data_IF_381431527191
#
_entry.id   IF_381431527191
#
_cell.length_a   1.000
_cell.length_b   1.000
_cell.length_c   1.000
_cell.angle_alpha   90.00
_cell.angle_beta   90.00
_cell.angle_gamma   90.00
#
_symmetry.space_group_name_H-M   'P 1'
#
loop_
_entity.id
_entity.type
_entity.pdbx_description
1 polymer ?
#
# COMPACT_ATOMS: atom_id res chain seq x y z
N UNK A 1 9.61 -22.71 1.89
CA UNK A 1 9.48 -23.44 0.73
C UNK A 1 7.95 -23.23 0.56
N UNK A 2 7.72 -23.01 -0.76
CA UNK A 2 6.65 -22.77 -1.53
C UNK A 2 5.60 -23.63 -0.97
N UNK A 3 4.18 -23.29 -1.02
CA UNK A 3 2.97 -23.85 -0.66
C UNK A 3 3.05 -25.06 -1.52
N UNK A 4 3.43 -25.11 -2.82
CA UNK A 4 3.17 -25.94 -4.30
C UNK A 4 3.92 -27.41 -3.65
N UNK A 5 4.86 -27.07 -2.76
CA UNK A 5 5.52 -28.21 -2.21
C UNK A 5 5.01 -29.36 -1.25
N UNK A 6 4.16 -28.97 -0.56
CA UNK A 6 2.90 -29.83 -0.34
C UNK A 6 1.65 -29.94 -0.41
N UNK A 7 0.98 -29.65 -1.85
CA UNK A 7 0.20 -30.36 -2.56
C UNK A 7 0.50 -31.66 -2.51
N UNK A 8 -0.78 -32.56 -2.49
CA UNK A 8 -0.54 -33.94 -2.13
C UNK A 8 -1.75 -34.80 -3.43
N UNK A 9 -1.69 -33.93 -3.94
CA UNK A 9 -2.97 -33.85 -5.36
C UNK A 9 -2.16 -33.14 -6.27
N UNK A 10 -1.59 -33.03 -7.72
CA UNK A 10 -0.84 -32.14 -8.29
C UNK A 10 -1.92 -31.42 -9.39
N UNK A 11 -3.61 -31.86 -9.61
CA UNK A 11 -4.17 -31.89 -10.36
C UNK A 11 -5.55 -30.80 -9.21
N UNK A 12 -6.20 -30.22 -9.92
CA UNK A 12 -7.42 -29.48 -9.41
C UNK A 12 -8.38 -30.36 -9.27
N UNK A 13 -9.31 -30.61 -8.36
CA UNK A 13 -10.04 -31.30 -8.26
C UNK A 13 -11.42 -31.17 -8.31
N UNK A 14 -12.11 -30.99 -9.59
CA UNK A 14 -13.44 -31.02 -9.92
C UNK A 14 -15.01 -31.56 -8.71
N UNK A 15 -15.51 -30.45 -8.13
CA UNK A 15 -16.27 -30.70 -7.34
C UNK A 15 -17.84 -30.29 -7.80
N UNK A 16 -18.44 -31.56 -7.67
CA UNK A 16 -19.90 -31.51 -7.71
C UNK A 16 -20.58 -31.40 -6.97
N UNK A 17 -20.38 -30.58 -5.69
CA UNK A 17 -21.33 -29.94 -4.10
C UNK A 17 -21.31 -29.05 -4.80
N UNK A 18 -22.77 -28.41 -4.09
CA UNK A 18 -23.50 -26.96 -4.34
C UNK A 18 -23.48 -26.23 -2.85
N UNK A 19 -23.10 -26.73 -2.06
CA UNK A 19 -23.48 -26.83 -0.69
C UNK A 19 -21.49 -26.63 0.42
N UNK A 20 -21.31 -25.74 1.26
CA UNK A 20 -20.04 -25.63 1.44
C UNK A 20 -19.64 -27.51 2.28
N UNK A 21 -20.51 -28.06 3.01
CA UNK A 21 -20.17 -29.14 4.24
C UNK A 21 -20.25 -30.43 3.06
N UNK A 22 -20.48 -30.20 1.70
CA UNK A 22 -20.80 -31.53 0.93
C UNK A 22 -19.56 -31.62 0.43
N UNK A 23 -19.02 -30.03 -0.21
CA UNK A 23 -17.39 -29.88 -0.80
C UNK A 23 -16.62 -30.16 0.08
N UNK A 24 -16.31 -30.01 1.50
CA UNK A 24 -15.83 -30.76 2.37
C UNK A 24 -15.22 -31.91 2.31
N UNK A 25 -16.32 -32.51 1.95
CA UNK A 25 -16.75 -34.17 1.93
C UNK A 25 -15.70 -34.86 0.74
N UNK A 26 -15.97 -34.42 -0.33
CA UNK A 26 -15.13 -33.96 -1.53
C UNK A 26 -13.74 -33.78 -1.22
N UNK A 27 -13.61 -33.09 -0.78
CA UNK A 27 -11.98 -32.44 -1.00
C UNK A 27 -11.33 -33.36 0.32
N UNK A 28 -11.69 -33.81 2.11
CA UNK A 28 -10.99 -34.47 2.40
C UNK A 28 -11.35 -36.34 1.93
N UNK A 29 -12.08 -36.05 1.04
CA UNK A 29 -12.24 -37.73 0.61
C UNK A 29 -10.93 -37.83 -0.51
N UNK A 30 -10.52 -36.59 -1.16
CA UNK A 30 -9.82 -37.05 -2.38
C UNK A 30 -8.58 -36.64 -1.56
N UNK A 31 -8.26 -35.96 -0.95
CA UNK A 31 -6.78 -36.01 0.04
C UNK A 31 -6.75 -37.24 1.13
N UNK A 32 -7.76 -37.84 1.84
CA UNK A 32 -7.87 -39.09 2.06
C UNK A 32 -6.93 -40.26 1.50
N UNK A 33 -8.15 -40.41 0.62
CA UNK A 33 -7.54 -41.39 -0.69
C UNK A 33 -5.59 -41.50 -1.09
N UNK A 34 -5.28 -39.72 -1.64
CA UNK A 34 -4.26 -39.81 -1.93
C UNK A 34 -3.55 -39.79 -0.69
N UNK A 35 -3.04 -39.77 0.43
CA UNK A 35 -2.61 -40.10 1.57
C UNK A 35 -2.80 -41.25 2.32
N UNK A 36 -3.57 -42.35 1.58
CA UNK A 36 -3.76 -43.47 2.27
C UNK A 36 -4.48 -43.46 3.24
N UNK A 37 -5.02 -42.17 3.96
CA UNK A 37 -5.37 -42.08 5.74
C UNK A 37 -6.74 -41.88 5.40
N UNK A 38 -7.45 -42.61 5.22
CA UNK A 38 -9.31 -43.06 5.11
C UNK A 38 -9.55 -42.83 6.26
N UNK A 39 -9.06 -43.56 7.37
CA UNK A 39 -9.58 -43.77 8.92
C UNK A 39 -9.32 -42.49 9.43
N UNK A 40 -8.76 -41.38 8.70
CA UNK A 40 -8.76 -39.89 9.41
C UNK A 40 -10.06 -39.18 8.62
N UNK A 41 -10.84 -39.45 7.76
CA UNK A 41 -11.74 -38.68 7.22
C UNK A 41 -12.64 -37.98 7.91
N UNK A 42 -13.42 -38.74 8.64
CA UNK A 42 -14.27 -37.88 9.47
C UNK A 42 -13.26 -37.40 10.94
N UNK A 43 -12.27 -37.47 11.20
CA UNK A 43 -12.09 -36.10 12.14
C UNK A 43 -11.41 -35.20 11.70
N UNK A 44 -11.03 -35.32 10.70
CA UNK A 44 -10.36 -33.95 9.29
C UNK A 44 -11.88 -32.97 8.81
N UNK A 45 -12.56 -34.30 8.39
CA UNK A 45 -14.40 -33.18 8.65
C UNK A 45 -14.56 -32.66 9.86
N UNK A 46 -14.97 -33.26 10.76
CA UNK A 46 -14.86 -32.63 12.01
C UNK A 46 -14.61 -31.57 12.93
N UNK A 47 -13.25 -31.37 12.76
CA UNK A 47 -12.62 -30.55 12.56
C UNK A 47 -12.50 -28.87 12.00
N UNK A 48 -12.57 -29.48 10.52
CA UNK A 48 -12.77 -28.56 9.48
C UNK A 48 -13.96 -27.63 9.91
N UNK A 49 -15.13 -28.59 10.11
CA UNK A 49 -16.95 -27.84 9.81
C UNK A 49 -16.36 -27.09 11.62
N UNK A 50 -15.88 -27.49 12.90
CA UNK A 50 -16.04 -26.70 14.11
C UNK A 50 -15.33 -25.37 13.66
N UNK A 51 -13.81 -25.69 12.76
CA UNK A 51 -12.96 -24.34 12.52
C UNK A 51 -13.63 -23.58 11.71
N UNK A 52 -14.86 -23.60 10.96
CA UNK A 52 -15.30 -22.86 9.70
C UNK A 52 -16.32 -22.10 10.11
N UNK A 53 -17.20 -23.11 11.61
CA UNK A 53 -18.29 -22.28 12.37
C UNK A 53 -17.79 -21.29 13.20
N UNK A 54 -16.31 -20.96 13.68
CA UNK A 54 -15.91 -20.07 14.01
C UNK A 54 -15.44 -18.96 13.67
N UNK A 55 -15.04 -19.27 12.25
CA UNK A 55 -14.99 -18.13 11.30
C UNK A 55 -14.81 -18.61 10.27
N UNK A 56 -15.74 -17.69 8.82
CA UNK A 56 -15.58 -17.89 7.70
C UNK A 56 -14.11 -17.99 7.09
N UNK A 57 -13.94 -18.94 6.34
CA UNK A 57 -12.22 -19.12 5.92
C UNK A 57 -12.63 -18.36 4.48
N UNK A 58 -13.71 -17.66 3.90
CA UNK A 58 -13.51 -17.33 2.69
C UNK A 58 -12.86 -15.77 2.65
N UNK A 59 -11.94 -15.31 1.45
CA UNK A 59 -10.96 -14.68 1.69
C UNK A 59 -11.20 -13.61 0.03
N UNK A 60 -12.78 -13.98 -0.58
CA UNK A 60 -13.25 -12.95 -1.54
C UNK A 60 -13.18 -13.74 -2.43
N UNK A 61 -13.66 -12.86 -3.96
CA UNK A 61 -12.63 -13.28 -5.54
C UNK A 61 -13.12 -15.14 -5.69
N UNK A 62 -14.16 -15.45 -4.79
CA UNK A 62 -14.83 -16.47 -5.16
C UNK A 62 -13.68 -17.86 -4.63
N UNK A 63 -12.74 -17.55 -3.46
CA UNK A 63 -11.59 -18.20 -2.89
C UNK A 63 -12.05 -18.70 -1.71
N UNK A 64 -11.84 -19.49 -0.92
CA UNK A 64 -11.81 -19.95 0.13
C UNK A 64 -10.70 -20.63 0.45
N UNK A 65 -10.03 -20.90 1.74
CA UNK A 65 -8.93 -21.75 2.65
C UNK A 65 -9.44 -22.01 3.51
N UNK A 66 -10.44 -22.92 3.40
CA UNK A 66 -10.55 -23.94 4.62
C UNK A 66 -9.16 -24.42 5.30
N UNK A 67 -8.72 -24.33 6.51
CA UNK A 67 -7.86 -25.07 7.29
C UNK A 67 -7.64 -25.47 8.72
N UNK A 68 -7.29 -26.75 9.03
CA UNK A 68 -7.15 -27.21 10.44
C UNK A 68 -5.57 -27.22 11.24
N UNK A 69 -5.70 -27.66 12.04
CA UNK A 69 -4.28 -27.93 12.77
C UNK A 69 -4.54 -28.97 13.38
N UNK A 70 -4.08 -30.37 13.18
CA UNK A 70 -4.29 -31.58 13.71
C UNK A 70 -3.09 -32.62 13.87
N UNK A 71 -2.45 -33.41 14.40
CA UNK A 71 -1.69 -34.52 14.19
C UNK A 71 -1.45 -35.21 13.19
N UNK A 72 -1.17 -34.58 12.54
CA UNK A 72 -0.57 -35.08 10.93
C UNK A 72 0.88 -35.91 10.27
N UNK A 73 1.37 -36.47 9.83
CA UNK A 73 2.78 -37.17 9.44
C UNK A 73 3.44 -36.10 8.79
N UNK A 74 2.69 -35.55 7.82
CA UNK A 74 3.34 -34.25 6.97
C UNK A 74 3.48 -32.82 7.54
N UNK A 75 3.66 -31.93 7.50
CA UNK A 75 4.26 -30.67 8.13
C UNK A 75 2.93 -29.93 7.59
N UNK A 76 2.37 -30.17 6.13
CA UNK A 76 1.65 -29.78 5.53
C UNK A 76 0.80 -30.72 4.56
N UNK A 77 -0.15 -30.41 4.26
CA UNK A 77 -0.96 -31.26 3.51
C UNK A 77 -2.51 -30.67 2.69
N UNK A 78 -1.67 -30.09 1.03
CA UNK A 78 -3.07 -29.56 0.61
C UNK A 78 -3.71 -30.12 -0.53
N UNK A 79 -5.07 -29.76 -0.80
CA UNK A 79 -5.50 -29.75 -2.25
C UNK A 79 -6.74 -29.12 -2.94
N UNK A 80 -6.64 -28.31 -3.71
CA UNK A 80 -7.19 -27.61 -4.48
C UNK A 80 -8.60 -28.12 -5.20
N UNK A 81 -9.57 -27.75 -4.83
CA UNK A 81 -10.57 -28.29 -5.59
C UNK A 81 -11.47 -26.70 -6.63
N UNK A 82 -12.25 -27.23 -7.21
CA UNK A 82 -12.94 -25.93 -8.18
C UNK A 82 -14.34 -26.62 -8.56
N UNK A 83 -14.91 -25.25 -8.81
CA UNK A 83 -16.72 -25.34 -8.99
C UNK A 83 -16.92 -24.47 -9.59
N UNK A 84 -16.96 -24.74 -10.78
CA UNK A 84 -17.54 -23.33 -12.28
C UNK A 84 -18.85 -22.82 -11.97
N UNK A 85 -20.00 -23.34 -11.57
CA UNK A 85 -20.91 -22.86 -10.76
C UNK A 85 -20.90 -22.07 -9.64
N UNK A 86 -19.90 -22.49 -8.51
CA UNK A 86 -19.39 -22.23 -7.81
C UNK A 86 -20.47 -22.74 -6.23
N UNK A 87 -19.69 -22.81 -4.95
CA UNK A 87 -19.81 -23.58 -4.12
C UNK A 87 -21.33 -22.57 -3.43
N UNK A 88 -22.30 -22.93 -2.36
CA UNK A 88 -22.50 -21.56 -1.86
C UNK A 88 -21.39 -22.03 -0.26
N UNK A 89 -20.86 -20.67 0.44
CA UNK A 89 -19.70 -20.91 0.86
C UNK A 89 -20.24 -20.35 2.10
N UNK A 90 -20.42 -18.69 2.02
CA UNK A 90 -21.35 -17.85 3.47
C UNK A 90 -22.36 -17.50 3.08
N UNK A 91 -23.34 -18.33 3.58
CA UNK A 91 -25.12 -17.78 3.21
C UNK A 91 -25.16 -16.26 3.90
N UNK A 92 -24.04 -16.06 4.73
CA UNK A 92 -24.86 -14.43 5.03
C UNK A 92 -24.45 -13.63 4.31
N UNK A 93 -23.38 -13.65 4.01
CA UNK A 93 -22.60 -12.92 2.97
C UNK A 93 -23.32 -13.00 1.04
N UNK A 94 -24.31 -13.71 1.04
CA UNK A 94 -24.09 -14.63 -0.14
C UNK A 94 -23.16 -14.39 -1.19
N UNK A 95 -22.53 -15.32 -0.35
CA UNK A 95 -20.79 -15.72 -1.18
C UNK A 95 -20.73 -16.77 -1.77
N UNK A 96 -20.43 -17.18 -3.24
CA UNK A 96 -19.76 -18.14 -3.85
C UNK A 96 -18.54 -18.70 -3.73
N UNK A 97 -18.38 -19.84 -3.90
CA UNK A 97 -16.54 -20.12 -3.34
C UNK A 97 -16.54 -21.21 -4.83
N UNK A 98 -15.66 -20.31 -6.03
CA UNK A 98 -15.45 -21.49 -6.78
C UNK A 98 -13.68 -21.71 -6.88
N UNK A 99 -13.28 -21.72 -6.22
CA UNK A 99 -11.60 -22.84 -5.80
C UNK A 99 -11.61 -22.50 -4.53
N UNK A 100 -11.43 -23.71 -3.70
CA UNK A 100 -11.47 -23.99 -2.60
C UNK A 100 -9.63 -24.99 -2.55
N UNK A 101 -9.20 -24.59 -1.48
CA UNK A 101 -7.84 -24.49 -1.27
C UNK A 101 -8.11 -25.64 0.23
N UNK A 102 -8.02 -26.33 0.71
CA UNK A 102 -8.02 -27.03 1.99
C UNK A 102 -6.55 -27.25 2.30
N UNK A 103 -6.20 -26.98 3.51
CA UNK A 103 -4.81 -26.93 3.88
C UNK A 103 -5.21 -27.59 5.32
N UNK A 104 -4.63 -28.72 5.86
CA UNK A 104 -3.82 -29.35 6.76
C UNK A 104 -2.87 -29.50 7.15
N UNK A 105 -2.32 -28.88 8.16
CA UNK A 105 -1.06 -28.27 9.37
C UNK A 105 -0.82 -29.26 10.16
N UNK A 106 0.23 -29.68 10.41
CA UNK A 106 0.62 -30.70 11.47
C UNK A 106 0.61 -29.49 12.77
N UNK A 107 -0.12 -29.92 14.11
CA UNK A 107 -0.07 -29.29 15.02
C UNK A 107 1.59 -28.75 15.72
N UNK A 108 2.37 -29.69 15.32
CA UNK A 108 4.30 -29.60 15.88
C UNK A 108 4.69 -28.71 14.90
N UNK A 109 3.71 -28.04 13.43
CA UNK A 109 4.44 -27.49 12.76
C UNK A 109 4.37 -25.90 13.19
N UNK A 110 5.45 -24.63 13.47
CA UNK A 110 5.48 -23.54 13.46
C UNK A 110 4.83 -22.78 13.27
N UNK A 111 3.69 -22.01 13.85
CA UNK A 111 2.77 -21.20 13.76
C UNK A 111 3.41 -20.07 12.56
N UNK A 112 4.26 -19.29 12.52
CA UNK A 112 4.84 -18.50 11.49
C UNK A 112 4.91 -19.22 10.24
N UNK A 113 5.17 -19.97 10.35
CA UNK A 113 4.80 -21.21 9.17
C UNK A 113 4.16 -21.49 8.29
N UNK A 114 2.92 -21.73 9.28
CA UNK A 114 1.31 -22.16 9.13
C UNK A 114 0.74 -20.43 8.12
N UNK A 115 1.26 -19.30 8.95
CA UNK A 115 0.48 -18.24 8.53
C UNK A 115 1.09 -18.24 7.27
N UNK A 116 2.79 -17.88 6.85
CA UNK A 116 2.80 -18.42 5.68
C UNK A 116 2.62 -18.72 4.54
N UNK A 117 2.17 -20.06 4.64
CA UNK A 117 1.69 -21.08 3.66
C UNK A 117 0.47 -20.47 3.54
N UNK A 118 -0.70 -20.17 4.30
CA UNK A 118 -1.91 -20.09 4.10
C UNK A 118 -1.84 -18.06 3.50
N UNK A 119 -0.89 -17.26 3.60
CA UNK A 119 -0.78 -15.81 2.97
C UNK A 119 -0.23 -15.91 1.54
N UNK A 120 0.77 -17.26 1.39
CA UNK A 120 1.10 -17.55 0.23
C UNK A 120 0.43 -18.33 -0.88
N UNK A 121 -0.61 -19.04 -0.23
CA UNK A 121 -1.81 -19.49 -0.81
C UNK A 121 -3.45 -18.02 -1.39
N UNK A 122 -3.28 -17.36 -0.48
CA UNK A 122 -4.31 -16.23 -0.55
C UNK A 122 -3.66 -15.41 -1.62
N UNK A 123 -2.05 -14.88 -1.62
CA UNK A 123 -1.59 -14.28 -2.42
C UNK A 123 -1.46 -14.62 -3.92
N UNK A 124 -1.17 -15.91 -4.04
CA UNK A 124 -1.41 -16.46 -5.62
C UNK A 124 -2.82 -16.91 -6.35
N UNK A 125 -3.95 -16.80 -5.33
CA UNK A 125 -5.03 -16.97 -5.70
C UNK A 125 -5.88 -15.48 -5.66
N UNK A 126 -5.06 -14.28 -4.88
CA UNK A 126 -5.43 -13.01 -5.52
C UNK A 126 -5.64 -12.78 -7.17
N UNK A 127 -4.17 -13.36 -8.14
CA UNK A 127 -4.13 -13.27 -9.49
C UNK A 127 -5.18 -13.30 -9.94
N UNK A 128 -5.89 -12.65 -10.70
CA UNK A 128 -7.09 -13.45 -11.65
C UNK A 128 -6.57 -14.09 -12.96
N UNK A 129 -5.25 -14.05 -13.32
CA UNK A 129 -4.27 -15.11 -13.91
C UNK A 129 -4.67 -16.56 -13.46
N UNK A 130 -4.02 -16.52 -12.05
CA UNK A 130 -4.34 -17.74 -11.41
C UNK A 130 -5.53 -18.10 -11.37
N UNK A 131 -6.57 -17.61 -10.97
CA UNK A 131 -7.76 -17.67 -10.76
C UNK A 131 -8.91 -18.59 -11.98
N UNK A 132 -8.48 -17.78 -13.16
CA UNK A 132 -8.83 -17.97 -14.39
C UNK A 132 -7.89 -18.84 -14.82
N UNK A 133 -6.86 -18.99 -15.10
CA UNK A 133 -6.48 -20.19 -15.43
C UNK A 133 -6.83 -21.58 -14.40
N UNK A 134 -7.25 -22.03 -12.97
CA UNK A 134 -7.78 -22.61 -12.40
C UNK A 134 -9.49 -23.22 -12.73
N UNK A 135 -10.08 -22.19 -13.52
CA UNK A 135 -11.08 -22.23 -13.63
C UNK A 135 -11.85 -22.14 -15.38
N UNK A 136 -10.72 -22.42 -15.72
CA UNK A 136 -10.65 -22.50 -17.42
C UNK A 136 -11.28 -24.26 -17.69
N UNK A 137 -12.17 -23.89 -18.48
CA UNK A 137 -12.51 -24.96 -18.83
C UNK A 137 -12.11 -26.01 -19.83
N UNK A 138 -11.70 -27.25 -19.14
CA UNK A 138 -11.04 -28.15 -20.11
C UNK A 138 -11.32 -29.79 -19.70
N UNK A 139 -11.52 -30.72 -20.25
CA UNK A 139 -11.95 -32.09 -20.29
C UNK A 139 -10.36 -32.80 -19.63
N UNK A 140 -10.01 -32.83 -18.32
CA UNK A 140 -8.84 -33.71 -17.82
C UNK A 140 -8.68 -32.72 -16.63
N UNK A 141 -7.89 -33.46 -15.70
CA UNK A 141 -6.76 -33.32 -14.32
C UNK A 141 -6.32 -31.38 -14.57
N UNK A 142 -6.63 -30.21 -14.19
CA UNK A 142 -5.64 -29.00 -14.51
C UNK A 142 -4.68 -29.57 -13.39
N UNK A 143 -3.40 -29.14 -14.21
CA UNK A 143 -2.34 -29.55 -13.27
C UNK A 143 -2.10 -28.71 -12.70
N UNK A 144 -2.31 -28.24 -10.93
CA UNK A 144 -1.98 -27.59 -10.26
C UNK A 144 -0.77 -26.76 -10.38
N UNK A 145 0.21 -27.63 -10.63
CA UNK A 145 1.62 -27.43 -10.63
C UNK A 145 1.98 -26.55 -11.83
N UNK A 146 1.61 -27.25 -13.16
CA UNK A 146 1.68 -26.25 -13.78
C UNK A 146 1.42 -24.93 -14.07
N UNK A 147 0.05 -24.74 -13.74
CA UNK A 147 -0.98 -23.41 -13.41
C UNK A 147 0.25 -22.47 -12.70
N UNK A 148 0.90 -23.28 -11.48
CA UNK A 148 1.72 -22.09 -10.37
C UNK A 148 3.03 -22.06 -11.31
N UNK A 149 3.27 -23.23 -12.50
CA UNK A 149 4.90 -22.94 -12.85
C UNK A 149 4.79 -21.82 -13.94
N UNK A 150 3.50 -21.96 -14.50
CA UNK A 150 3.25 -20.65 -15.45
C UNK A 150 2.93 -19.62 -15.22
N UNK A 151 1.73 -19.04 -13.14
CA UNK A 151 1.51 -18.09 -12.63
C UNK A 151 2.71 -17.93 -12.32
N UNK A 152 3.99 -18.97 -12.23
CA UNK A 152 5.55 -17.88 -11.23
C UNK A 152 5.98 -17.95 -12.61
N UNK A 153 5.63 -18.63 -13.75
CA UNK A 153 6.54 -17.94 -15.06
C UNK A 153 6.52 -16.61 -15.53
N UNK A 154 4.69 -16.72 -15.02
CA UNK A 154 4.17 -15.35 -15.30
C UNK A 154 4.51 -14.36 -14.55
N UNK A 155 4.87 -14.64 -13.51
CA UNK A 155 5.34 -13.73 -12.05
C UNK A 155 6.93 -13.93 -11.82
N UNK A 156 7.67 -14.72 -12.62
CA UNK A 156 8.88 -14.69 -13.02
C UNK A 156 9.30 -14.88 -14.55
N UNK A 157 8.74 -15.25 -15.30
CA UNK A 157 8.76 -13.93 -16.87
C UNK A 157 7.57 -12.99 -16.59
N UNK A 158 8.60 -11.60 -15.79
CA UNK A 158 8.65 -10.31 -16.30
C UNK A 158 8.93 -10.40 -17.74
N UNK A 159 8.98 -11.09 -18.45
CA UNK A 159 9.19 -10.84 -19.88
C UNK A 159 7.85 -11.55 -21.16
N UNK A 160 6.67 -11.82 -20.48
CA UNK A 160 5.91 -12.06 -21.32
C UNK A 160 4.40 -10.75 -21.19
N UNK A 161 3.91 -9.92 -20.46
CA UNK A 161 3.35 -9.20 -20.74
C UNK A 161 4.97 -8.58 -20.96
N UNK A 162 5.12 -8.37 -22.38
CA UNK A 162 5.85 -6.78 -22.84
C UNK A 162 4.74 -6.22 -22.95
N UNK A 163 4.50 -4.78 -22.25
CA UNK A 163 3.74 -3.80 -22.60
C UNK A 163 4.16 -3.72 -22.94
N UNK A 164 3.08 -3.57 -24.40
CA UNK A 164 3.69 -3.45 -26.15
C UNK A 164 3.70 -2.11 -25.64
N UNK A 165 4.71 -1.84 -26.28
CA UNK A 165 5.40 -0.24 -26.80
C UNK A 165 3.95 0.77 -26.97
N UNK A 166 3.57 -0.16 -27.95
CA UNK A 166 2.19 0.21 -28.07
C UNK A 166 0.87 0.52 -27.17
N UNK A 167 0.85 -0.02 -26.17
CA UNK A 167 -0.36 0.11 -25.04
C UNK A 167 -0.20 1.55 -24.51
N UNK A 168 0.95 1.79 -23.99
CA UNK A 168 0.94 3.23 -23.07
C UNK A 168 1.54 4.11 -24.44
N UNK A 169 1.65 4.15 -25.68
CA UNK A 169 2.63 5.00 -26.90
C UNK A 169 0.92 6.00 -27.03
N UNK A 170 -0.24 5.98 -26.91
CA UNK A 170 -1.29 6.49 -27.30
C UNK A 170 -1.37 7.41 -25.90
N UNK A 171 -1.39 7.08 -24.63
CA UNK A 171 -2.12 7.75 -23.93
C UNK A 171 -0.60 9.02 -23.64
N UNK A 172 0.95 8.52 -24.10
CA UNK A 172 2.02 9.96 -23.87
C UNK A 172 1.56 10.26 -24.96
N UNK A 173 1.61 9.78 -25.81
CA UNK A 173 0.58 10.87 -26.94
C UNK A 173 -0.10 12.15 -26.67
N UNK A 174 -1.17 11.65 -26.21
CA UNK A 174 -2.35 12.33 -25.91
C UNK A 174 -1.68 13.37 -24.66
N UNK A 175 -1.00 13.21 -23.80
CA UNK A 175 -0.38 13.83 -22.64
C UNK A 175 0.68 14.75 -23.43
N UNK A 176 1.03 14.37 -24.15
CA UNK A 176 2.46 15.47 -24.80
C UNK A 176 1.17 17.01 -25.79
N UNK A 177 0.15 16.15 -26.49
CA UNK A 177 -0.25 16.89 -27.05
C UNK A 177 -0.89 18.01 -25.89
N UNK A 178 -1.95 17.29 -25.13
CA UNK A 178 -2.53 17.76 -24.06
C UNK A 178 -1.85 18.81 -23.19
N UNK A 179 -0.04 18.66 -23.51
CA UNK A 179 0.45 19.61 -22.50
C UNK A 179 0.86 20.98 -23.06
N UNK A 180 0.98 20.60 -24.51
CA UNK A 180 1.10 21.68 -25.68
C UNK A 180 0.21 22.42 -25.36
N UNK A 181 -0.93 22.25 -25.90
CA UNK A 181 -2.05 22.68 -25.71
C UNK A 181 -2.75 23.81 -24.75
N UNK A 182 -2.43 23.52 -23.54
CA UNK A 182 -2.54 23.82 -22.29
C UNK A 182 -1.47 24.69 -22.15
N UNK A 183 -0.63 24.65 -22.82
CA UNK A 183 1.16 25.36 -22.04
C UNK A 183 1.27 24.82 -20.77
N UNK A 184 1.69 23.21 -20.52
CA UNK A 184 2.00 23.26 -19.60
C UNK A 184 3.56 23.66 -19.13
N UNK A 185 3.46 24.22 -17.96
CA UNK A 185 4.75 24.30 -17.41
C UNK A 185 5.95 23.03 -17.57
N UNK A 186 5.55 22.00 -17.16
CA UNK A 186 6.06 20.61 -17.03
C UNK A 186 5.34 19.75 -17.29
N UNK A 187 5.77 18.28 -17.49
CA UNK A 187 4.99 17.32 -18.19
C UNK A 187 6.13 15.98 -16.98
N UNK A 188 5.27 15.94 -15.73
CA UNK A 188 5.05 14.61 -14.57
C UNK A 188 4.97 13.26 -14.95
N UNK A 189 5.92 12.59 -15.16
CA UNK A 189 5.81 11.28 -15.64
C UNK A 189 6.06 10.63 -14.20
N UNK A 190 4.99 9.53 -13.66
CA UNK A 190 5.01 8.45 -12.37
C UNK A 190 5.23 7.40 -13.04
N UNK A 191 7.13 7.04 -13.11
CA UNK A 191 7.76 5.97 -13.29
C UNK A 191 7.66 4.42 -13.09
N UNK A 192 7.32 4.49 -11.62
CA UNK A 192 6.87 3.13 -11.00
C UNK A 192 5.88 2.47 -11.59
N UNK A 193 4.74 3.32 -12.42
CA UNK A 193 3.89 2.26 -13.29
C UNK A 193 4.27 1.35 -13.99
N UNK A 194 5.56 2.03 -14.83
CA UNK A 194 6.75 0.66 -15.74
C UNK A 194 7.43 0.32 -14.94
N UNK A 195 7.64 -1.06 -16.05
CA UNK A 195 9.26 -1.60 -15.27
C UNK A 195 9.96 -0.79 -16.29
N UNK A 196 9.69 -0.56 -17.50
CA UNK A 196 11.16 -0.25 -18.43
C UNK A 196 11.38 1.35 -18.82
N UNK A 197 12.53 1.73 -18.87
CA UNK A 197 12.46 3.38 -18.96
C UNK A 197 11.95 3.70 -20.33
N UNK A 198 11.34 2.65 -21.60
CA UNK A 198 11.41 2.89 -23.04
C UNK A 198 10.34 4.08 -23.68
N UNK A 199 9.17 4.61 -22.46
CA UNK A 199 8.68 5.71 -22.32
C UNK A 199 9.59 6.91 -22.57
N UNK A 200 10.58 7.22 -22.08
CA UNK A 200 11.71 8.53 -22.28
C UNK A 200 12.36 8.55 -23.93
N UNK A 201 12.06 7.28 -24.84
CA UNK A 201 12.08 7.04 -26.63
C UNK A 201 10.75 7.69 -26.98
N UNK A 202 9.68 7.65 -26.43
CA UNK A 202 8.06 7.94 -26.85
C UNK A 202 8.24 9.71 -26.50
N UNK A 203 8.63 9.76 -25.49
CA UNK A 203 8.59 11.34 -24.52
C UNK A 203 9.13 12.27 -25.43
N UNK A 204 9.53 12.15 -26.29
CA UNK A 204 10.22 13.32 -27.33
C UNK A 204 10.07 15.20 -26.98
N UNK A 205 9.86 15.35 -25.47
CA UNK A 205 9.13 16.49 -25.53
C UNK A 205 10.28 17.99 -25.39
N UNK A 206 10.04 18.67 -25.96
CA UNK A 206 10.81 19.92 -25.98
C UNK A 206 10.42 20.34 -24.43
N UNK A 207 9.43 19.81 -24.01
CA UNK A 207 8.78 20.76 -22.10
C UNK A 207 9.76 19.98 -21.51
N UNK A 208 9.56 20.51 -20.08
CA UNK A 208 10.32 20.27 -18.98
C UNK A 208 9.52 18.62 -18.72
N UNK A 209 10.74 17.80 -18.75
CA UNK A 209 10.35 15.93 -18.08
C UNK A 209 10.95 16.44 -16.87
N UNK A 210 9.85 16.03 -15.86
CA UNK A 210 10.08 15.61 -14.43
C UNK A 210 9.69 14.12 -14.20
N UNK A 211 10.37 13.41 -13.87
CA UNK A 211 10.26 11.72 -13.81
C UNK A 211 9.94 11.49 -11.86
N UNK A 212 9.11 10.96 -11.63
CA UNK A 212 8.75 10.98 -10.40
C UNK A 212 8.93 9.53 -10.22
N UNK A 213 9.77 8.80 -8.83
CA UNK A 213 9.88 7.06 -8.39
C UNK A 213 10.41 6.97 -7.47
N UNK A 214 9.83 6.21 -6.75
CA UNK A 214 10.30 5.36 -5.94
C UNK A 214 12.17 4.92 -5.93
N UNK A 215 12.60 4.43 -7.08
CA UNK A 215 14.11 4.28 -6.91
C UNK A 215 14.73 5.07 -8.60
N UNK A 216 15.51 6.09 -7.92
CA UNK A 216 15.85 6.85 -8.22
C UNK A 216 17.18 6.51 -9.42
N UNK A 217 17.80 4.99 -8.69
CA UNK A 217 18.77 4.83 -9.60
C UNK A 217 18.36 3.88 -11.09
N UNK A 218 17.67 4.06 -11.11
CA UNK A 218 16.55 3.53 -12.50
C UNK A 218 17.22 4.53 -13.73
N UNK A 219 17.59 5.93 -13.32
CA UNK A 219 17.35 6.58 -14.40
C UNK A 219 18.89 7.20 -13.96
N UNK A 220 19.55 7.03 -15.64
CA UNK A 220 20.59 8.06 -15.55
C UNK A 220 20.70 9.24 -14.97
N UNK A 221 21.35 10.07 -13.84
CA UNK A 221 21.64 11.46 -13.94
C UNK A 221 21.85 12.43 -14.83
N UNK A 222 22.79 11.98 -16.31
CA UNK A 222 23.15 12.71 -17.23
C UNK A 222 22.34 12.74 -18.39
N UNK A 223 21.23 12.30 -18.46
CA UNK A 223 19.97 11.61 -19.50
C UNK A 223 19.41 12.95 -19.53
N UNK A 224 19.74 13.71 -20.86
CA UNK A 224 19.41 15.17 -21.38
C UNK A 224 17.78 14.99 -21.06
N UNK A 225 16.77 13.79 -21.90
CA UNK A 225 15.50 13.70 -21.85
C UNK A 225 15.01 14.36 -20.45
N UNK A 226 15.92 14.03 -19.20
CA UNK A 226 15.16 14.24 -17.96
C UNK A 226 15.16 15.76 -17.50
N UNK A 227 14.62 16.60 -17.01
CA UNK A 227 14.57 17.49 -16.74
C UNK A 227 15.27 17.50 -15.11
N UNK A 228 14.23 16.87 -14.34
CA UNK A 228 14.64 16.33 -12.95
C UNK A 228 14.01 14.85 -12.79
N UNK A 229 14.67 14.28 -11.58
CA UNK A 229 14.11 13.06 -11.12
C UNK A 229 13.85 13.18 -9.41
N UNK A 230 12.31 13.41 -9.21
CA UNK A 230 12.18 13.18 -7.89
C UNK A 230 12.23 11.60 -7.03
N UNK A 231 12.07 11.67 -6.02
CA UNK A 231 12.36 10.23 -5.07
C UNK A 231 10.83 10.55 -4.61
N UNK A 232 10.16 9.86 -5.09
CA UNK A 232 8.66 9.67 -4.12
C UNK A 232 8.63 8.57 -3.13
N UNK A 233 7.91 8.65 -1.84
CA UNK A 233 7.65 7.57 -0.96
C UNK A 233 7.20 5.99 -1.85
N UNK A 234 7.94 5.00 -1.59
CA UNK A 234 7.75 3.90 -2.13
C UNK A 234 6.59 2.77 -1.53
N UNK A 235 5.23 3.81 -0.72
CA UNK A 235 4.37 3.37 0.12
C UNK A 235 2.98 3.34 -1.21
N UNK A 236 2.04 2.52 -1.01
CA UNK A 236 0.71 2.27 -1.70
C UNK A 236 -0.09 3.33 -1.46
N UNK A 237 -0.27 4.55 -2.65
CA UNK A 237 -1.03 5.56 -2.66
C UNK A 237 -2.15 5.08 -3.91
N UNK A 238 -2.99 6.08 -3.35
CA UNK A 238 -4.15 5.92 -4.79
C UNK A 238 -3.25 6.53 -6.16
N UNK A 239 -3.41 6.69 -6.98
CA UNK A 239 -2.93 7.49 -7.93
C UNK A 239 -3.14 8.33 -8.15
N UNK A 240 -4.35 9.22 -7.61
CA UNK A 240 -4.05 11.01 -7.13
C UNK A 240 -3.62 11.15 -6.51
N UNK A 241 -3.39 10.42 -5.15
CA UNK A 241 -2.47 10.57 -4.23
C UNK A 241 -1.34 10.61 -4.34
N UNK A 242 -0.33 9.48 -5.29
CA UNK A 242 0.84 10.06 -5.94
C UNK A 242 1.16 10.59 -6.75
N UNK A 243 -0.20 11.64 -7.70
CA UNK A 243 0.26 12.77 -7.97
C UNK A 243 0.39 14.07 -6.86
N UNK A 244 -0.88 13.93 -6.08
CA UNK A 244 -0.16 15.07 -5.34
C UNK A 244 0.94 14.84 -4.42
N UNK A 245 1.34 13.72 -4.04
CA UNK A 245 2.92 13.65 -3.59
C UNK A 245 4.07 14.11 -4.42
N UNK A 246 3.67 13.77 -5.60
CA UNK A 246 5.22 14.04 -6.78
C UNK A 246 5.18 15.93 -6.82
N UNK A 247 3.54 16.42 -6.63
CA UNK A 247 3.50 17.90 -7.48
C UNK A 247 3.92 18.38 -6.26
N UNK A 248 3.84 18.21 -4.82
CA UNK A 248 4.29 18.77 -3.52
C UNK A 248 5.72 18.84 -3.49
N UNK A 249 6.60 17.53 -4.01
CA UNK A 249 7.72 16.95 -4.10
C UNK A 249 8.52 18.07 -5.04
N UNK A 250 7.83 18.36 -6.10
CA UNK A 250 8.20 19.50 -7.28
C UNK A 250 8.13 20.73 -7.02
N UNK A 251 7.08 20.96 -6.14
CA UNK A 251 6.95 22.27 -5.92
C UNK A 251 8.16 22.59 -4.48
N UNK A 252 8.42 21.96 -3.42
CA UNK A 252 9.16 22.03 -2.84
C UNK A 252 10.64 22.02 -3.09
N UNK A 253 10.79 21.71 -4.57
CA UNK A 253 12.20 21.94 -4.99
C UNK A 253 12.42 23.15 -5.84
N UNK A 254 10.76 23.72 -5.84
CA UNK A 254 11.20 24.91 -7.07
C UNK A 254 11.44 24.31 -8.58
N UNK A 255 10.81 23.46 -9.02
CA UNK A 255 10.69 22.51 -10.18
C UNK A 255 9.47 23.16 -10.99
N UNK A 256 8.62 23.28 -10.55
CA UNK A 256 7.08 24.34 -10.71
C UNK A 256 6.73 25.35 -9.93
N UNK A 257 6.25 26.18 -10.37
CA UNK A 257 5.96 27.14 -9.71
C UNK A 257 4.15 27.31 -9.39
N UNK A 258 3.50 27.98 -7.93
CA UNK A 258 2.30 28.09 -8.22
C UNK A 258 1.01 28.36 -9.09
N UNK A 259 1.36 29.51 -10.00
CA UNK A 259 1.06 29.53 -11.29
C UNK A 259 1.10 28.49 -12.21
N UNK A 260 1.49 27.39 -12.60
CA UNK A 260 1.98 26.80 -13.18
C UNK A 260 0.82 26.28 -13.46
N UNK A 261 0.32 25.20 -14.87
CA UNK A 261 0.00 24.07 -15.01
C UNK A 261 0.84 23.09 -15.73
N UNK A 262 0.59 21.50 -15.13
CA UNK A 262 1.10 20.60 -15.31
C UNK A 262 0.15 19.17 -15.50
N UNK A 263 0.72 18.28 -16.53
CA UNK A 263 0.54 17.75 -16.63
C UNK A 263 1.01 16.34 -16.06
N UNK A 264 0.24 15.49 -15.29
CA UNK A 264 0.39 14.56 -15.03
C UNK A 264 0.32 13.12 -15.71
N UNK A 265 1.32 11.97 -15.82
CA UNK A 265 1.14 10.77 -16.64
C UNK A 265 1.09 9.81 -15.85
N UNK A 266 0.15 8.76 -15.34
CA UNK A 266 0.40 7.86 -13.82
C UNK A 266 -0.37 6.71 -14.52
N UNK A 267 -0.53 6.25 -13.86
CA UNK A 267 -1.26 4.08 -13.66
C UNK A 267 -0.82 3.19 -12.44
N UNK A 268 -1.57 2.15 -12.24
CA UNK A 268 -1.46 1.68 -11.26
C UNK A 268 -0.03 1.08 -10.75
N UNK A 269 0.82 1.06 -9.52
CA UNK A 269 2.21 1.12 -9.57
C UNK A 269 1.95 -0.95 -10.19
N UNK A 270 3.47 -1.08 -10.99
CA UNK A 270 3.86 -2.12 -11.58
C UNK A 270 2.72 -2.54 -12.38
N UNK A 271 1.90 -1.54 -12.92
CA UNK A 271 1.08 -2.65 -14.50
C UNK A 271 1.46 -2.03 -15.65
N UNK A 272 2.82 -1.96 -15.62
CA UNK A 272 3.17 -2.25 -17.04
C UNK A 272 2.17 -1.20 -18.21
N UNK A 273 1.46 -0.52 -17.47
CA UNK A 273 0.44 0.35 -18.42
C UNK A 273 0.39 1.83 -18.12
N UNK A 274 1.11 2.80 -18.74
CA UNK A 274 0.26 4.46 -18.53
C UNK A 274 -1.25 4.39 -18.59
N UNK A 275 -2.43 4.65 -17.81
CA UNK A 275 -4.33 4.46 -17.91
C UNK A 275 -4.62 5.96 -17.59
N UNK A 276 -3.70 6.82 -17.32
CA UNK A 276 -4.24 7.71 -16.40
C UNK A 276 -3.31 9.36 -16.43
N UNK A 277 -4.20 10.31 -17.06
CA UNK A 277 -3.28 11.79 -17.25
C UNK A 277 -4.38 12.31 -16.73
N UNK A 278 -3.89 13.74 -15.93
CA UNK A 278 -4.39 14.41 -15.35
C UNK A 278 -3.72 15.83 -15.50
N UNK A 279 -4.46 16.56 -15.78
CA UNK A 279 -4.17 18.27 -16.26
C UNK A 279 -4.70 18.78 -14.73
N UNK A 280 -3.81 19.41 -14.24
CA UNK A 280 -3.57 19.92 -12.89
C UNK A 280 -3.46 21.65 -12.94
N UNK A 281 -4.13 22.60 -12.42
CA UNK A 281 -3.84 23.69 -12.37
C UNK A 281 -3.39 23.83 -10.77
N UNK A 282 -2.05 23.96 -10.50
CA UNK A 282 -1.36 24.16 -9.13
C UNK A 282 -2.06 25.10 -8.09
N UNK A 283 -2.13 26.21 -8.58
CA UNK A 283 -3.02 27.34 -7.81
C UNK A 283 -4.31 27.11 -7.28
N UNK A 284 -5.23 26.37 -8.29
CA UNK A 284 -6.33 25.72 -8.21
C UNK A 284 -6.09 24.97 -7.14
N UNK A 285 -5.54 23.51 -7.20
CA UNK A 285 -5.17 22.35 -6.03
C UNK A 285 -4.84 23.22 -4.99
N UNK A 286 -3.27 23.67 -5.09
CA UNK A 286 -2.98 23.99 -3.94
C UNK A 286 -3.33 25.49 -2.92
N UNK A 287 -4.36 25.52 -3.16
CA UNK A 287 -5.05 27.03 -3.10
C UNK A 287 -4.40 27.84 -1.24
N UNK A 288 -4.86 26.54 -0.12
CA UNK A 288 -5.10 26.87 0.84
C UNK A 288 -3.32 26.91 1.31
N UNK A 289 -2.53 26.57 0.49
CA UNK A 289 -1.31 25.94 0.31
C UNK A 289 -0.46 27.73 0.46
N UNK A 290 -0.76 28.53 -0.25
CA UNK A 290 -0.42 29.51 -0.66
C UNK A 290 -1.03 30.99 -0.17
N UNK A 291 -2.29 30.46 0.51
CA UNK A 291 -3.18 31.38 1.04
C UNK A 291 -2.43 32.42 1.77
N UNK A 292 -1.56 32.05 2.49
CA UNK A 292 -1.12 32.77 3.68
C UNK A 292 0.76 33.65 3.73
N UNK A 293 0.80 32.69 1.97
CA UNK A 293 2.83 32.50 1.87
C UNK A 293 2.68 32.41 0.65
N UNK A 294 3.87 33.02 0.00
CA UNK A 294 3.61 32.65 -1.64
C UNK A 294 4.95 31.53 -1.55
N UNK A 295 5.82 31.14 -0.60
CA UNK A 295 6.89 30.20 -0.43
C UNK A 295 6.09 28.78 0.19
N UNK A 296 6.22 27.36 -0.64
CA UNK A 296 5.67 25.79 -0.09
C UNK A 296 6.40 25.84 1.29
N UNK A 297 7.32 25.17 1.37
CA UNK A 297 7.63 25.22 2.74
C UNK A 297 8.56 26.54 3.44
N UNK A 298 8.49 26.55 4.72
CA UNK A 298 8.82 27.79 5.20
C UNK A 298 10.72 27.65 5.42
N UNK A 299 10.84 28.39 4.79
CA UNK A 299 12.67 28.76 4.59
C UNK A 299 13.37 28.06 5.35
N UNK A 300 12.84 27.71 6.63
CA UNK A 300 14.22 26.49 7.21
C UNK A 300 13.69 25.16 6.73
N UNK A 301 12.89 24.63 6.01
CA UNK A 301 12.89 23.35 5.58
C UNK A 301 13.03 22.97 4.72
N UNK A 302 14.38 21.67 4.88
CA UNK A 302 14.60 21.60 3.59
C UNK A 302 13.94 20.25 2.85
N UNK A 303 13.97 20.62 1.81
CA UNK A 303 13.11 19.63 0.86
C UNK A 303 13.10 17.76 1.21
N UNK A 304 14.48 17.51 1.37
CA UNK A 304 14.86 16.05 1.45
C UNK A 304 14.21 15.83 2.54
N UNK A 305 14.05 16.76 3.72
CA UNK A 305 13.33 16.16 4.97
C UNK A 305 12.02 16.01 5.26
N UNK A 306 11.18 16.88 4.43
CA UNK A 306 9.78 16.55 3.69
C UNK A 306 9.49 15.18 3.27
N UNK A 307 10.30 14.87 1.89
CA UNK A 307 10.25 13.88 1.51
C UNK A 307 10.65 12.45 2.41
N UNK A 308 11.87 12.79 3.30
CA UNK A 308 11.72 11.90 4.30
C UNK A 308 11.34 11.37 5.16
N UNK A 309 10.01 12.26 5.48
CA UNK A 309 9.11 12.35 6.83
C UNK A 309 7.90 11.82 6.16
N UNK A 310 7.69 12.56 4.95
CA UNK A 310 6.29 11.75 4.35
C UNK A 310 6.71 10.19 3.70
N UNK A 311 8.12 9.42 3.44
CA UNK A 311 8.09 8.23 3.18
C UNK A 311 8.08 7.33 4.41
N UNK A 312 8.24 7.99 5.77
CA UNK A 312 8.58 7.39 7.21
C UNK A 312 6.92 7.57 7.51
N UNK A 313 5.97 8.38 7.05
CA UNK A 313 4.71 8.50 7.42
C UNK A 313 3.62 7.34 6.38
N UNK A 314 4.20 7.30 5.72
CA UNK A 314 3.62 6.47 4.82
C UNK A 314 3.97 5.11 4.97
N UNK A 315 5.14 4.70 5.49
CA UNK A 315 5.60 3.66 5.96
C UNK A 315 4.61 3.03 7.17
N UNK A 316 4.96 3.92 8.29
CA UNK A 316 3.80 3.96 9.47
C UNK A 316 2.62 3.80 9.13
N UNK A 317 2.09 4.33 8.08
CA UNK A 317 1.05 4.30 8.18
C UNK A 317 0.38 2.35 6.98
N UNK A 318 1.31 2.29 6.46
CA UNK A 318 0.52 0.65 6.02
C UNK A 318 1.53 0.03 6.68
N UNK A 319 1.96 -0.28 6.94
CA UNK A 319 2.78 -1.26 8.03
C UNK A 319 2.40 -1.52 9.53
N UNK A 320 2.06 0.26 10.03
CA UNK A 320 2.36 -0.11 11.61
C UNK A 320 2.91 -0.25 12.41
N UNK A 321 3.06 -0.92 13.27
CA UNK A 321 3.81 -1.91 14.12
C UNK A 321 3.42 -3.54 15.36
N UNK A 322 4.03 -4.24 15.16
CA UNK A 322 3.05 -5.97 15.33
C UNK A 322 1.94 -6.02 15.25
N UNK A 323 1.82 -5.86 13.57
CA UNK A 323 0.18 -5.76 13.34
C UNK A 323 -1.09 -4.79 13.56
N UNK A 324 -0.73 -3.64 14.79
CA UNK A 324 -1.17 -2.81 15.09
C UNK A 324 -1.09 -1.52 14.36
N UNK A 325 -2.25 -1.16 14.10
CA UNK A 325 -2.03 0.56 13.28
C UNK A 325 -1.50 1.59 14.42
N UNK A 326 -0.68 2.04 13.77
CA UNK A 326 0.01 3.40 14.39
C UNK A 326 -0.56 5.03 14.18
N UNK A 327 -1.15 5.78 14.90
CA UNK A 327 -1.40 7.09 15.21
C UNK A 327 -0.58 7.62 15.29
N UNK A 328 0.61 9.22 14.79
CA UNK A 328 1.92 9.96 15.42
C UNK A 328 1.36 11.49 14.71
N UNK A 329 2.43 12.51 15.36
CA UNK A 329 2.30 13.57 14.57
C UNK A 329 3.45 13.89 14.18
N UNK A 330 4.04 14.16 13.24
CA UNK A 330 5.44 14.99 12.83
C UNK A 330 5.20 16.10 12.54
N UNK A 331 5.60 17.43 13.96
CA UNK A 331 5.75 18.94 13.48
C UNK A 331 7.19 18.99 12.74
N UNK A 332 7.74 19.84 11.87
CA UNK A 332 8.49 20.18 11.14
C UNK A 332 8.44 21.91 11.33
N UNK A 333 10.35 22.42 11.53
CA UNK A 333 10.19 23.78 11.41
C UNK A 333 10.15 24.41 12.43
N UNK A 334 10.41 25.73 12.08
CA UNK A 334 9.70 26.75 13.11
C UNK A 334 10.05 26.46 14.72
N UNK A 335 11.38 25.66 14.90
CA UNK A 335 11.22 24.61 16.74
C UNK A 335 11.13 25.52 17.63
N UNK A 336 11.85 27.07 17.26
CA UNK A 336 11.94 27.74 18.54
C UNK A 336 10.48 28.23 18.78
N UNK A 337 9.49 28.88 18.06
CA UNK A 337 8.36 29.00 17.90
C UNK A 337 7.58 27.41 18.80
N UNK A 338 7.69 26.21 18.24
CA UNK A 338 7.05 25.10 18.36
C UNK A 338 6.99 25.13 20.05
N UNK A 339 8.30 24.97 20.34
CA UNK A 339 8.69 24.61 21.93
C UNK A 339 8.12 25.47 22.84
N UNK A 340 7.69 26.21 22.59
CA UNK A 340 6.65 27.37 23.26
C UNK A 340 5.06 26.95 23.58
N UNK A 341 5.10 26.07 22.58
CA UNK A 341 3.47 24.58 23.26
C UNK A 341 3.59 23.23 23.08
N UNK A 342 4.82 23.33 23.36
CA UNK A 342 5.53 21.69 23.71
C UNK A 342 5.30 21.61 25.42
N UNK A 343 5.22 20.28 25.60
CA UNK A 343 5.24 19.16 27.00
C UNK A 343 5.63 18.08 26.77
N UNK A 344 6.39 17.92 27.58
CA UNK A 344 6.94 16.82 27.01
C UNK A 344 6.20 15.24 28.17
N UNK A 345 5.50 14.25 27.54
CA UNK A 345 4.83 13.52 27.82
C UNK A 345 5.72 12.02 29.00
N UNK A 346 6.75 12.03 28.05
CA UNK A 346 7.60 11.10 28.64
C UNK A 346 9.14 11.77 28.22
N UNK A 347 10.32 11.03 29.15
CA UNK A 347 11.45 11.08 29.39
C UNK A 347 11.51 11.07 27.46
N UNK A 348 12.25 12.18 27.04
CA UNK A 348 12.63 12.34 25.57
C UNK A 348 13.73 11.58 25.46
N UNK A 349 13.15 10.32 24.59
CA UNK A 349 14.14 9.60 23.91
C UNK A 349 15.72 10.14 23.08
N UNK A 350 15.62 10.77 22.74
CA UNK A 350 16.65 11.94 21.83
C UNK A 350 17.79 12.40 22.62
N UNK A 351 16.73 12.58 23.76
CA UNK A 351 17.66 13.29 24.97
C UNK A 351 19.25 13.28 24.87
N UNK A 352 20.44 13.79 24.90
CA UNK A 352 21.65 13.52 24.83
C UNK A 352 22.49 13.19 23.94
N UNK A 353 22.08 12.44 22.94
CA UNK A 353 22.31 12.12 21.53
C UNK A 353 23.00 13.25 20.61
N UNK A 354 24.08 13.28 19.95
CA UNK A 354 24.57 13.90 19.05
C UNK A 354 23.72 14.19 17.93
N UNK A 355 23.45 15.82 17.04
CA UNK A 355 22.72 15.96 15.90
C UNK A 355 23.24 14.69 14.77
N UNK A 356 24.20 14.12 14.67
CA UNK A 356 24.28 13.21 14.17
C UNK A 356 23.59 12.04 13.71
N UNK A 357 23.39 11.51 15.27
CA UNK A 357 22.59 10.42 15.55
C UNK A 357 21.35 10.43 15.89
N UNK A 358 20.35 11.66 15.72
CA UNK A 358 19.20 11.93 15.76
C UNK A 358 18.74 12.44 14.29
N UNK A 359 19.45 12.54 13.33
CA UNK A 359 18.71 13.26 12.19
C UNK A 359 18.18 12.30 11.17
N UNK A 360 16.93 12.31 11.24
CA UNK A 360 15.72 11.88 10.44
C UNK A 360 16.51 10.95 8.98
N UNK A 361 16.90 12.08 8.09
CA UNK A 361 18.02 11.85 6.86
C UNK A 361 18.76 10.28 6.67
N UNK A 362 19.40 10.24 8.33
CA UNK A 362 19.63 8.82 8.00
C UNK A 362 18.67 7.75 8.67
N UNK A 363 19.11 6.68 6.93
CA UNK A 363 17.91 5.48 7.07
C UNK A 363 17.83 4.82 8.18
N UNK A 364 18.93 4.70 9.38
CA UNK A 364 19.43 3.89 10.06
C UNK A 364 18.23 4.31 11.22
N UNK A 365 17.66 4.92 11.00
CA UNK A 365 16.77 5.85 11.95
C UNK A 365 15.04 5.07 12.35
N UNK A 366 15.18 4.74 10.66
CA UNK A 366 13.36 4.09 10.22
C UNK A 366 13.09 3.75 11.51
N UNK A 367 13.34 2.13 11.82
CA UNK A 367 13.43 1.34 12.50
C UNK A 367 12.56 2.08 14.17
N UNK A 368 13.76 2.76 14.69
CA UNK A 368 13.66 3.35 15.58
C UNK A 368 12.41 4.57 15.70
N UNK A 369 12.11 5.43 14.94
CA UNK A 369 10.79 6.43 14.92
C UNK A 369 9.65 5.67 14.90
N UNK A 370 9.50 4.18 14.45
CA UNK A 370 8.67 3.24 14.25
C UNK A 370 8.16 3.17 15.36
N UNK A 371 9.48 2.71 16.00
CA UNK A 371 9.17 2.27 17.40
C UNK A 371 8.51 3.51 18.17
N UNK A 372 9.23 4.28 18.57
CA UNK A 372 8.80 5.64 19.09
C UNK A 372 7.26 6.65 18.66
N UNK A 373 6.97 5.89 17.15
CA UNK A 373 5.64 6.29 16.64
C UNK A 373 4.24 5.45 17.67
N UNK A 374 4.79 4.73 17.79
CA UNK A 374 3.72 3.56 18.89
C UNK A 374 3.84 4.25 20.06
N UNK A 375 4.20 5.34 20.86
CA UNK A 375 4.47 5.97 21.76
C UNK A 375 3.46 6.99 21.92
N UNK A 376 2.24 7.37 22.84
CA UNK A 376 1.33 8.83 22.37
C UNK A 376 2.02 10.01 22.72
N UNK A 377 1.46 11.28 21.45
CA UNK A 377 2.47 12.08 21.36
C UNK A 377 2.82 12.67 19.96
N UNK A 378 3.72 13.77 19.64
CA UNK A 378 4.29 13.98 18.42
C UNK A 378 5.51 14.48 18.40
N UNK A 379 6.41 14.23 17.72
CA UNK A 379 7.96 14.27 16.92
C UNK A 379 8.14 15.97 16.75
N UNK A 380 8.80 16.60 17.48
CA UNK A 380 9.19 17.73 17.09
C UNK A 380 10.82 17.34 16.42
N UNK A 381 10.43 18.23 15.08
CA UNK A 381 11.74 17.99 14.52
C UNK A 381 12.19 19.24 13.47
N UNK A 382 13.32 19.61 13.63
CA UNK A 382 14.01 21.18 13.02
C UNK A 382 13.93 20.71 11.21
N UNK A 383 13.84 22.03 10.97
CA UNK A 383 13.63 22.00 9.37
C UNK A 383 15.10 21.19 8.53
N UNK A 384 16.11 20.83 8.90
CA UNK A 384 17.25 20.54 8.75
C UNK A 384 17.06 18.54 9.28
N UNK A 385 16.13 18.34 9.91
CA UNK A 385 15.96 17.00 10.14
C UNK A 385 16.03 16.78 11.16
N UNK A 386 17.09 17.54 12.46
CA UNK A 386 17.35 16.61 13.45
C UNK A 386 15.85 16.80 14.66
N UNK A 387 15.92 15.52 14.84
CA UNK A 387 14.67 15.22 16.01
C UNK A 387 15.11 15.93 17.56
N UNK A 388 14.17 16.60 17.48
CA UNK A 388 14.83 17.21 19.32
C UNK A 388 13.83 16.49 20.54
N UNK A 389 12.42 16.12 19.96
CA UNK A 389 11.84 15.17 20.46
C UNK A 389 10.55 14.13 20.30
N UNK A 390 10.51 13.32 20.83
CA UNK A 390 9.35 12.40 20.52
C UNK A 390 8.38 12.17 21.98
N UNK A 391 7.25 12.03 21.73
CA UNK A 391 6.22 11.94 23.13
C UNK A 391 6.17 13.10 23.61
N UNK A 392 5.61 14.15 22.95
CA UNK A 392 5.30 15.48 23.04
C UNK A 392 4.10 15.64 22.83
N UNK A 393 3.52 16.44 23.78
CA UNK A 393 2.18 16.70 23.95
C UNK A 393 2.30 18.63 23.64
N UNK A 394 1.40 18.94 22.44
CA UNK A 394 1.05 19.93 21.72
C UNK A 394 -0.10 20.88 22.43
N UNK A 395 0.46 21.59 22.90
CA UNK A 395 -1.26 22.70 23.75
C UNK A 395 -0.78 23.78 23.01
N UNK A 396 -1.48 24.34 21.38
CA UNK A 396 -2.19 25.09 20.71
C UNK A 396 -3.16 25.89 21.51
N UNK A 397 -3.37 26.80 21.63
CA UNK A 397 -4.55 27.84 21.75
C UNK A 397 -5.30 27.92 20.60
N UNK A 398 -6.16 27.44 20.46
CA UNK A 398 -7.29 27.16 19.40
C UNK A 398 -8.28 26.75 19.84
N UNK A 399 -9.48 27.68 18.82
CA UNK A 399 -10.78 27.69 18.95
C UNK A 399 -11.20 25.92 17.70
N UNK A 400 -11.63 25.22 18.17
CA UNK A 400 -11.47 24.03 17.53
C UNK A 400 -12.97 23.68 16.67
N UNK A 401 -13.70 25.62 16.56
CA UNK A 401 -14.92 25.21 15.66
C UNK A 401 -14.49 25.68 14.14
N UNK A 402 -12.81 26.25 14.28
CA UNK A 402 -12.47 26.13 12.43
C UNK A 402 -12.35 25.26 12.01
N UNK A 403 -12.61 23.88 12.48
CA UNK A 403 -11.81 22.42 12.04
C UNK A 403 -13.33 21.79 11.39
N UNK A 404 -12.83 20.93 10.00
CA UNK A 404 -14.32 20.12 10.11
C UNK A 404 -14.70 19.53 11.57
N UNK A 405 -15.87 18.80 11.61
CA UNK A 405 -16.16 18.37 12.55
C UNK A 405 -15.89 16.51 12.11
N UNK A 406 -15.45 15.54 13.61
CA UNK A 406 -15.01 13.89 12.85
C UNK A 406 -13.63 14.14 13.09
N UNK A 407 -12.75 14.95 12.64
CA UNK A 407 -10.97 14.89 12.90
C UNK A 407 -10.79 14.40 14.57
N UNK A 408 -9.93 13.42 14.27
CA UNK A 408 -9.31 12.93 15.71
C UNK A 408 -8.48 13.75 16.31
N UNK A 409 -8.13 13.92 17.71
CA UNK A 409 -7.57 14.79 18.35
C UNK A 409 -6.10 14.80 17.73
N UNK A 410 -5.11 14.36 17.16
CA UNK A 410 -4.30 14.83 16.36
C UNK A 410 -4.25 15.23 15.58
N UNK A 411 -5.40 15.27 14.68
CA UNK A 411 -5.51 16.52 14.11
C UNK A 411 -6.01 17.63 14.52
N UNK A 412 -6.41 17.35 15.12
CA UNK A 412 -6.87 18.60 15.87
C UNK A 412 -5.53 19.53 16.44
N UNK A 413 -4.59 18.95 17.06
CA UNK A 413 -3.53 18.98 17.86
C UNK A 413 -2.64 19.77 16.53
N UNK A 414 -2.38 18.89 15.37
CA UNK A 414 -1.56 19.36 13.95
C UNK A 414 -2.15 20.53 13.35
N UNK A 415 -3.30 20.78 13.37
CA UNK A 415 -3.79 22.12 12.94
C UNK A 415 -3.26 23.28 14.04
N UNK A 416 -3.88 22.85 15.12
CA UNK A 416 -3.86 23.81 15.99
C UNK A 416 -1.65 24.37 16.13
N UNK A 417 -1.07 23.86 15.89
CA UNK A 417 0.38 23.97 16.22
C UNK A 417 0.80 24.94 14.92
N UNK A 418 -0.02 24.46 13.59
CA UNK A 418 0.89 25.27 12.35
C UNK A 418 -0.46 26.37 12.11
N UNK A 419 -1.06 26.64 13.39
CA UNK A 419 -2.07 28.11 13.52
C UNK A 419 -1.17 29.23 14.01
N UNK A 420 -0.62 28.53 15.18
CA UNK A 420 -0.03 29.50 16.12
C UNK A 420 1.89 29.25 15.65
N UNK A 421 2.07 29.17 14.20
CA UNK A 421 3.72 28.31 14.30
C UNK A 421 3.80 28.78 12.78
N UNK A 422 5.13 28.80 12.37
CA UNK A 422 5.43 28.45 10.78
C UNK A 422 5.44 27.15 10.30
N UNK A 423 5.16 26.40 11.62
CA UNK A 423 6.21 24.33 10.94
C UNK A 423 5.00 24.09 10.03
N UNK A 424 5.20 23.11 10.00
CA UNK A 424 4.24 22.09 8.84
C UNK A 424 4.30 21.02 10.37
N UNK A 425 2.99 20.18 9.63
CA UNK A 425 2.60 18.99 10.94
C UNK A 425 1.94 18.12 9.69
N UNK A 426 2.38 16.67 10.04
CA UNK A 426 2.04 15.42 9.15
C UNK A 426 1.57 14.78 10.22
N UNK A 427 0.29 13.97 10.08
CA UNK A 427 -0.20 13.25 11.44
C UNK A 427 -0.39 12.38 10.01
N UNK A 428 -0.71 10.82 11.08
CA UNK A 428 -1.03 9.36 10.61
C UNK A 428 -2.24 8.88 11.36
N UNK A 429 -3.28 8.59 10.73
CA UNK A 429 -4.48 8.27 11.15
C UNK A 429 -4.45 6.99 11.72
N UNK A 430 -4.39 6.54 12.91
CA UNK A 430 -4.66 5.14 13.81
C UNK A 430 -5.81 4.59 12.99
N UNK A 431 -7.12 5.09 12.88
CA UNK A 431 -7.96 3.93 12.26
C UNK A 431 -7.94 3.68 10.74
N UNK A 432 -7.38 4.57 10.20
CA UNK A 432 -7.50 5.11 8.83
C UNK A 432 -6.52 5.12 8.10
N UNK A 433 -5.30 4.46 8.23
CA UNK A 433 -3.76 5.50 7.92
C UNK A 433 -3.86 6.19 6.99
N UNK A 434 -4.88 7.44 7.02
CA UNK A 434 -4.38 8.39 6.09
C UNK A 434 -3.21 9.41 6.50
N UNK A 435 -2.73 10.05 5.83
CA UNK A 435 -1.67 10.77 6.11
C UNK A 435 -1.96 12.33 5.75
N UNK A 436 -2.27 12.86 6.37
CA UNK A 436 -2.27 14.57 6.15
C UNK A 436 -1.24 15.39 6.67
N UNK A 437 -1.28 16.26 5.64
CA UNK A 437 -0.34 17.40 5.92
C UNK A 437 -0.99 18.80 5.88
N UNK A 438 -0.85 19.73 7.60
CA UNK A 438 -1.16 20.44 7.92
C UNK A 438 -0.14 21.80 7.55
N UNK A 439 -0.59 23.25 7.43
CA UNK A 439 -0.13 24.00 7.34
C UNK A 439 -0.77 25.14 7.41
N UNK A 440 -0.58 26.63 8.35
CA UNK A 440 -0.98 27.62 8.79
C UNK A 440 -2.54 27.43 8.88
N UNK A 441 -2.43 26.40 9.77
CA UNK A 441 -4.15 25.73 10.90
C UNK A 441 -5.09 24.79 9.44
N UNK A 442 -4.49 25.06 8.43
CA UNK A 442 -5.36 24.32 7.18
C UNK A 442 -4.81 23.38 6.85
N UNK A 443 -5.93 22.12 6.51
CA UNK A 443 -5.15 20.86 6.04
C UNK A 443 -5.06 20.77 4.36
N UNK A 444 -4.19 20.71 3.83
CA UNK A 444 -3.30 21.27 2.63
C UNK A 444 -3.66 19.82 2.21
N UNK A 445 -3.02 18.85 1.91
CA UNK A 445 -3.24 17.42 1.48
C UNK A 445 -3.40 15.84 2.74
N UNK A 446 -4.30 15.33 2.13
CA UNK A 446 -4.39 14.25 2.44
C UNK A 446 -4.14 13.01 1.52
N UNK A 447 -3.52 12.34 1.90
CA UNK A 447 -3.29 10.93 1.26
C UNK A 447 -3.79 9.91 1.86
N UNK A 448 -4.48 9.00 1.16
CA UNK A 448 -5.28 7.69 1.41
C UNK A 448 -4.72 6.55 0.86
N UNK A 449 -4.37 5.52 1.50
CA UNK A 449 -4.62 4.02 1.15
C UNK A 449 -5.12 3.78 0.22
N UNK A 450 -4.63 3.26 -1.13
CA UNK A 450 -5.51 2.35 -1.65
C UNK A 450 -6.57 2.06 -1.57
N UNK A 451 -8.02 2.40 -2.24
CA UNK A 451 -9.17 1.61 -1.46
C UNK A 451 -8.99 0.10 -1.71
N UNK A 452 -8.76 -0.50 -0.47
CA UNK A 452 -9.17 -2.26 -0.76
C UNK A 452 -10.36 -1.89 -1.18
N UNK A 453 -11.12 -1.98 -2.43
CA UNK A 453 -12.17 -2.35 -2.86
C UNK A 453 -13.31 -3.35 -2.00
N UNK A 454 -12.29 -4.32 -0.82
CA UNK A 454 -13.04 -5.46 -0.90
C UNK A 454 -13.22 -4.42 0.89
N UNK A 455 -12.98 -3.97 1.48
CA UNK A 455 -13.56 -3.00 3.05
C UNK A 455 -14.25 -2.17 2.53
N UNK A 456 -15.00 -1.62 1.65
CA UNK A 456 -15.88 -0.68 1.71
C UNK A 456 -17.44 -1.07 1.50
N UNK A 457 -17.58 -2.06 0.93
CA UNK A 457 -19.01 -2.52 1.19
C UNK A 457 -19.90 -2.87 1.98
N UNK A 458 -19.11 -3.05 3.40
CA UNK A 458 -19.77 -3.44 4.68
C UNK A 458 -19.93 -2.41 5.72
N UNK A 459 -19.34 -1.01 5.10
CA UNK A 459 -19.67 0.00 6.11
C UNK A 459 -20.86 0.66 5.99
N UNK A 460 -21.54 0.37 4.64
CA UNK A 460 -22.49 0.96 4.19
C UNK A 460 -24.12 0.77 4.73
N UNK A 461 -24.07 -0.08 5.24
CA UNK A 461 -24.81 -1.14 6.38
C UNK A 461 -25.42 -1.40 7.24
N UNK A 462 -24.62 -0.89 8.00
CA UNK A 462 -24.84 -0.68 9.43
C UNK A 462 -25.41 0.35 10.20
#
# INVERSE_FOLDING_TARGET
MPFQDYLKIPFIVDLKATEKGDAFKELVKALCKATKAAHKQKAILDEMMKREESASTFIGQGVAIPHVRMNAKDDFSIVVGRSVPGIKYDAARGALAHIIVLVITNEKTDNNLHIQVLTEIATFFKSDSARNQALAPGEGPIDVQGIIASANKAGIDDKTIKPSKKASAPVLGIAMDLAHDVKAAALMVFADTVRENDFLDILKCKDKLIVVTSNKTRFDPGDKRITACIQAPSFPASRIGQIKIGVLLALSRNLIRNDDKVICISGNSKSGVFDTIVSLDVAAEYEFFFANSPEILPPDIKPEVLERILGLAGEIAVEGREGKPLGTIFVIGDTNTVNKFVTQLIINPFRGYSEAERNILDPALAETMKEFASIDGAFVITGDGIILSAGSYLRPQLDASSLPSGLGSRHVAAAGITACTKALAITISESTGMVTLFKNGAIVMTISKPVDREKSTVQKYL
#
